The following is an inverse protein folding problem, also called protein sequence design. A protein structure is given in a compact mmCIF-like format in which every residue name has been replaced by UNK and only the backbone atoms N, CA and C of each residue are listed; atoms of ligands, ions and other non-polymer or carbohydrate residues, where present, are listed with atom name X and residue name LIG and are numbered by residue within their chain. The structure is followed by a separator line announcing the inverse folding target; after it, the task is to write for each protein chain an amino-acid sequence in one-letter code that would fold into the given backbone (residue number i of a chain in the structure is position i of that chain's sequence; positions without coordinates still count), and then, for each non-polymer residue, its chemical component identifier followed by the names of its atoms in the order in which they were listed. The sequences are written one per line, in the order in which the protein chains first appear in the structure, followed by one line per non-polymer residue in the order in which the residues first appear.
data_IF_064490984638
#
_entry.id   IF_064490984638
#
_cell.length_a   1.000
_cell.length_b   1.000
_cell.length_c   1.000
_cell.angle_alpha   90.00
_cell.angle_beta   90.00
_cell.angle_gamma   90.00
#
_symmetry.space_group_name_H-M   'P 1'
#
loop_
_entity.id
_entity.type
_entity.pdbx_description
1 polymer ?
2 non-polymer ?
3 non-polymer ?
4 non-polymer ?
5 non-polymer ?
6 water ?
#
# COMPACT_ATOMS: atom_id res chain seq x y z
N UNK A 4 -15.13 2.37 -18.29
CA UNK A 4 -13.68 2.39 -18.12
C UNK A 4 -12.97 1.78 -19.34
N UNK A 5 -12.49 2.64 -20.24
CA UNK A 5 -12.04 2.18 -21.57
C UNK A 5 -10.84 1.25 -21.49
N UNK A 6 -9.86 1.58 -20.64
CA UNK A 6 -8.65 0.76 -20.54
C UNK A 6 -8.98 -0.62 -20.00
N UNK A 7 -10.03 -0.71 -19.17
CA UNK A 7 -10.41 -1.97 -18.57
C UNK A 7 -11.22 -2.80 -19.55
N UNK A 8 -12.10 -2.13 -20.31
CA UNK A 8 -12.83 -2.84 -21.34
C UNK A 8 -11.87 -3.46 -22.36
N UNK A 9 -10.82 -2.75 -22.73
CA UNK A 9 -9.84 -3.34 -23.65
C UNK A 9 -9.14 -4.54 -23.04
N UNK A 10 -8.88 -4.51 -21.74
CA UNK A 10 -8.24 -5.63 -21.06
C UNK A 10 -9.14 -6.86 -21.08
N UNK A 11 -10.43 -6.64 -20.89
CA UNK A 11 -11.39 -7.74 -20.88
C UNK A 11 -11.38 -8.40 -22.26
N UNK A 12 -11.31 -7.57 -23.29
CA UNK A 12 -11.27 -8.07 -24.66
C UNK A 12 -9.99 -8.88 -24.89
N UNK A 13 -8.87 -8.39 -24.36
CA UNK A 13 -7.61 -9.10 -24.51
C UNK A 13 -7.63 -10.46 -23.83
N UNK A 14 -8.35 -10.59 -22.70
CA UNK A 14 -8.43 -11.86 -22.00
C UNK A 14 -9.28 -12.85 -22.79
N UNK A 15 -10.43 -12.40 -23.31
CA UNK A 15 -11.29 -13.28 -24.08
C UNK A 15 -10.63 -13.70 -25.40
N UNK A 16 -9.85 -12.81 -26.01
CA UNK A 16 -9.07 -13.15 -27.20
C UNK A 16 -8.07 -14.26 -26.94
N UNK A 17 -7.61 -14.42 -25.70
CA UNK A 17 -6.71 -15.50 -25.36
C UNK A 17 -7.45 -16.61 -24.68
N UNK A 18 -8.77 -16.60 -24.80
CA UNK A 18 -9.55 -17.76 -24.43
C UNK A 18 -9.94 -17.84 -22.98
N UNK A 19 -9.84 -16.76 -22.23
CA UNK A 19 -10.19 -16.81 -20.81
C UNK A 19 -11.62 -16.35 -20.66
N UNK A 20 -12.50 -17.22 -20.04
CA UNK A 20 -13.90 -16.96 -19.80
C UNK A 20 -14.14 -16.37 -18.41
N UNK A 21 -15.16 -15.54 -18.24
CA UNK A 21 -15.47 -15.04 -16.91
C UNK A 21 -16.14 -16.09 -16.05
N UNK A 22 -15.90 -15.98 -14.76
CA UNK A 22 -16.58 -16.76 -13.75
C UNK A 22 -17.49 -15.86 -12.93
N UNK A 23 -18.57 -16.44 -12.42
CA UNK A 23 -19.53 -15.73 -11.59
C UNK A 23 -19.42 -16.21 -10.16
N UNK A 24 -19.47 -15.27 -9.22
CA UNK A 24 -19.40 -15.56 -7.80
C UNK A 24 -20.58 -14.92 -7.08
N UNK A 25 -20.87 -15.45 -5.89
CA UNK A 25 -21.95 -14.95 -5.07
C UNK A 25 -21.38 -14.46 -3.74
N UNK A 26 -22.19 -13.66 -3.09
CA UNK A 26 -21.80 -13.05 -1.83
C UNK A 26 -21.33 -14.13 -0.87
N UNK A 27 -20.21 -13.87 -0.18
CA UNK A 27 -19.55 -14.68 0.84
C UNK A 27 -18.62 -15.72 0.25
N UNK A 28 -18.59 -15.91 -1.05
CA UNK A 28 -17.65 -16.82 -1.65
C UNK A 28 -16.27 -16.21 -1.70
N UNK A 29 -15.26 -17.08 -1.66
CA UNK A 29 -13.87 -16.67 -1.81
C UNK A 29 -13.40 -16.92 -3.22
N UNK A 30 -13.00 -15.86 -3.91
CA UNK A 30 -12.42 -15.99 -5.25
C UNK A 30 -11.02 -16.60 -5.18
N UNK A 31 -10.23 -16.20 -4.19
CA UNK A 31 -9.02 -16.92 -3.83
C UNK A 31 -8.92 -16.95 -2.33
N UNK A 32 -8.10 -17.88 -1.80
CA UNK A 32 -8.02 -18.11 -0.37
C UNK A 32 -6.57 -18.30 0.07
N UNK A 33 -6.39 -18.09 1.35
CA UNK A 33 -5.09 -18.04 2.00
C UNK A 33 -4.42 -19.39 2.13
N UNK A 34 -5.10 -20.51 1.83
CA UNK A 34 -4.56 -21.85 2.02
C UNK A 34 -4.15 -22.51 0.72
N UNK A 35 -4.46 -21.92 -0.40
CA UNK A 35 -4.24 -22.52 -1.69
C UNK A 35 -2.77 -22.34 -2.10
N UNK A 36 -2.04 -23.42 -2.43
CA UNK A 36 -0.64 -23.19 -2.82
C UNK A 36 -0.50 -22.54 -4.21
N UNK A 37 -1.52 -22.54 -5.05
CA UNK A 37 -1.46 -21.91 -6.36
C UNK A 37 -1.95 -20.47 -6.20
N UNK A 38 -1.23 -19.52 -6.79
CA UNK A 38 -1.58 -18.11 -6.69
C UNK A 38 -2.12 -17.61 -8.02
N UNK A 39 -2.97 -16.59 -7.95
CA UNK A 39 -3.75 -16.16 -9.11
C UNK A 39 -3.73 -14.66 -9.35
N UNK A 40 -4.03 -14.29 -10.59
CA UNK A 40 -4.35 -12.92 -10.95
C UNK A 40 -5.85 -12.87 -11.20
N UNK A 41 -6.54 -12.00 -10.47
CA UNK A 41 -7.98 -11.83 -10.58
C UNK A 41 -8.21 -10.52 -11.31
N UNK A 42 -8.91 -10.57 -12.43
CA UNK A 42 -9.43 -9.35 -13.07
C UNK A 42 -10.89 -9.29 -12.68
N UNK A 43 -11.13 -8.50 -11.63
CA UNK A 43 -12.45 -8.26 -11.11
C UNK A 43 -13.13 -7.32 -12.07
N UNK A 44 -14.13 -7.83 -12.75
CA UNK A 44 -14.77 -7.06 -13.80
C UNK A 44 -15.97 -6.32 -13.28
N UNK A 45 -16.83 -6.98 -12.49
CA UNK A 45 -18.02 -6.33 -11.93
C UNK A 45 -18.26 -6.86 -10.53
N UNK A 46 -18.60 -5.96 -9.61
CA UNK A 46 -18.98 -6.35 -8.26
C UNK A 46 -18.01 -5.79 -7.25
N UNK A 47 -18.27 -6.12 -5.98
CA UNK A 47 -17.53 -5.57 -4.86
C UNK A 47 -16.99 -6.72 -4.04
N UNK A 48 -15.70 -6.61 -3.67
CA UNK A 48 -15.00 -7.61 -2.87
C UNK A 48 -14.23 -6.96 -1.71
N UNK A 49 -13.76 -7.80 -0.78
CA UNK A 49 -12.84 -7.42 0.26
C UNK A 49 -11.73 -8.45 0.42
N UNK A 50 -10.54 -7.94 0.70
CA UNK A 50 -9.36 -8.71 1.07
C UNK A 50 -9.40 -8.94 2.56
N UNK A 51 -9.33 -10.22 2.99
CA UNK A 51 -9.43 -10.53 4.42
C UNK A 51 -8.24 -11.37 4.86
N UNK A 52 -7.96 -11.31 6.15
CA UNK A 52 -6.95 -12.14 6.80
C UNK A 52 -7.54 -12.76 8.04
N UNK A 53 -6.79 -13.71 8.60
CA UNK A 53 -7.14 -14.37 9.86
C UNK A 53 -5.90 -14.42 10.76
N UNK A 54 -6.08 -14.05 12.03
CA UNK A 54 -5.01 -14.10 13.03
C UNK A 54 -5.04 -15.45 13.73
N UNK A 55 -4.01 -15.71 14.54
CA UNK A 55 -3.84 -17.03 15.15
C UNK A 55 -5.14 -17.54 15.78
N UNK A 56 -5.93 -16.64 16.37
CA UNK A 56 -7.10 -17.02 17.17
C UNK A 56 -8.43 -16.99 16.38
N UNK A 57 -8.39 -16.88 15.05
CA UNK A 57 -9.59 -16.99 14.24
C UNK A 57 -10.35 -15.70 13.97
N UNK A 58 -9.80 -14.55 14.32
CA UNK A 58 -10.45 -13.26 14.08
C UNK A 58 -10.27 -12.86 12.61
N UNK A 59 -11.39 -12.58 11.93
CA UNK A 59 -11.38 -12.08 10.55
C UNK A 59 -11.03 -10.59 10.52
N UNK A 60 -10.07 -10.23 9.67
CA UNK A 60 -9.64 -8.85 9.51
C UNK A 60 -10.00 -8.39 8.10
N UNK A 61 -10.69 -7.26 7.97
CA UNK A 61 -11.00 -6.70 6.65
C UNK A 61 -9.87 -5.73 6.33
N UNK A 62 -9.10 -6.01 5.28
CA UNK A 62 -7.91 -5.22 4.98
C UNK A 62 -8.13 -4.16 3.92
N UNK A 63 -8.96 -4.44 2.93
CA UNK A 63 -9.02 -3.61 1.74
C UNK A 63 -10.26 -3.99 0.93
N UNK A 64 -10.90 -2.99 0.31
CA UNK A 64 -12.01 -3.17 -0.60
C UNK A 64 -11.57 -2.94 -2.04
N UNK A 65 -12.16 -3.70 -2.95
CA UNK A 65 -11.94 -3.57 -4.38
C UNK A 65 -13.28 -3.68 -5.12
N UNK A 66 -13.41 -2.93 -6.19
CA UNK A 66 -14.60 -2.95 -7.04
C UNK A 66 -14.18 -3.14 -8.48
N UNK A 67 -15.03 -3.80 -9.25
CA UNK A 67 -14.76 -3.97 -10.67
C UNK A 67 -14.84 -2.63 -11.40
N UNK A 68 -13.96 -2.30 -12.33
CA UNK A 68 -12.91 -3.16 -12.84
C UNK A 68 -11.61 -2.93 -12.08
N UNK A 69 -10.92 -4.02 -11.71
CA UNK A 69 -9.64 -3.87 -11.06
C UNK A 69 -8.91 -5.19 -11.14
N UNK A 70 -7.62 -5.14 -10.83
CA UNK A 70 -6.74 -6.33 -10.81
C UNK A 70 -6.24 -6.56 -9.39
N UNK A 71 -6.35 -7.80 -8.90
CA UNK A 71 -5.83 -8.21 -7.58
C UNK A 71 -4.97 -9.45 -7.81
N UNK A 72 -3.71 -9.39 -7.41
CA UNK A 72 -2.79 -10.51 -7.60
C UNK A 72 -2.39 -11.10 -6.26
N UNK A 73 -2.62 -12.41 -6.09
CA UNK A 73 -2.37 -13.07 -4.82
C UNK A 73 -0.93 -13.55 -4.69
N UNK A 74 -0.17 -13.51 -5.77
CA UNK A 74 1.22 -13.94 -5.73
C UNK A 74 2.10 -13.01 -6.54
N UNK A 75 3.39 -13.03 -6.21
CA UNK A 75 4.38 -12.18 -6.87
C UNK A 75 4.55 -12.61 -8.32
N UNK A 76 4.73 -11.63 -9.22
CA UNK A 76 4.70 -11.98 -10.64
C UNK A 76 5.90 -12.83 -11.04
N UNK A 77 7.05 -12.60 -10.40
CA UNK A 77 8.31 -13.30 -10.73
C UNK A 77 8.41 -14.64 -10.02
N UNK A 78 8.31 -14.65 -8.68
CA UNK A 78 8.45 -15.89 -7.94
C UNK A 78 7.18 -16.75 -7.94
N UNK A 79 6.01 -16.17 -8.19
CA UNK A 79 4.72 -16.85 -8.18
C UNK A 79 4.27 -17.29 -6.81
N UNK A 80 4.95 -16.86 -5.74
CA UNK A 80 4.60 -17.21 -4.39
C UNK A 80 3.74 -16.12 -3.73
N UNK A 81 3.10 -16.49 -2.62
CA UNK A 81 2.12 -15.64 -1.98
C UNK A 81 2.70 -14.29 -1.58
N UNK A 82 1.90 -13.23 -1.79
CA UNK A 82 2.23 -11.92 -1.24
C UNK A 82 1.73 -11.74 0.19
N UNK A 83 1.02 -12.73 0.74
CA UNK A 83 0.46 -12.65 2.08
C UNK A 83 -0.72 -13.60 2.18
N UNK A 84 -1.04 -14.00 3.39
CA UNK A 84 -2.11 -15.00 3.59
C UNK A 84 -3.44 -14.28 3.58
N UNK A 85 -3.99 -14.14 2.39
CA UNK A 85 -5.17 -13.35 2.16
C UNK A 85 -6.25 -14.17 1.43
N UNK A 86 -7.48 -13.80 1.69
CA UNK A 86 -8.62 -14.26 0.93
C UNK A 86 -9.29 -13.07 0.25
N UNK A 87 -9.96 -13.32 -0.87
CA UNK A 87 -10.73 -12.29 -1.60
C UNK A 87 -12.19 -12.72 -1.59
N UNK A 88 -13.00 -12.01 -0.80
CA UNK A 88 -14.37 -12.40 -0.48
C UNK A 88 -15.34 -11.48 -1.21
N UNK A 89 -16.37 -12.05 -1.83
CA UNK A 89 -17.35 -11.25 -2.54
C UNK A 89 -18.35 -10.67 -1.53
N UNK A 90 -18.62 -9.37 -1.63
CA UNK A 90 -19.61 -8.77 -0.74
C UNK A 90 -20.82 -8.20 -1.48
N UNK A 91 -20.76 -7.92 -2.78
CA UNK A 91 -21.98 -7.65 -3.54
C UNK A 91 -22.73 -8.97 -3.76
N UNK A 92 -24.01 -8.86 -4.13
CA UNK A 92 -24.81 -10.07 -4.33
C UNK A 92 -24.13 -11.03 -5.30
N UNK A 93 -23.60 -10.49 -6.39
CA UNK A 93 -22.89 -11.26 -7.40
C UNK A 93 -21.62 -10.51 -7.78
N UNK A 94 -20.67 -11.24 -8.35
CA UNK A 94 -19.48 -10.65 -8.92
C UNK A 94 -19.03 -11.49 -10.10
N UNK A 95 -18.46 -10.80 -11.07
CA UNK A 95 -17.89 -11.41 -12.25
C UNK A 95 -16.40 -11.20 -12.27
N UNK A 96 -15.63 -12.29 -12.42
CA UNK A 96 -14.19 -12.14 -12.48
C UNK A 96 -13.53 -13.14 -13.41
N UNK A 97 -12.40 -12.72 -13.97
CA UNK A 97 -11.51 -13.59 -14.72
C UNK A 97 -10.34 -14.02 -13.84
N UNK A 98 -10.11 -15.32 -13.78
CA UNK A 98 -9.17 -15.92 -12.83
C UNK A 98 -8.07 -16.56 -13.64
N UNK A 99 -6.86 -16.00 -13.55
CA UNK A 99 -5.71 -16.44 -14.34
C UNK A 99 -4.62 -16.94 -13.41
N UNK A 100 -4.01 -18.08 -13.72
CA UNK A 100 -2.90 -18.52 -12.89
C UNK A 100 -1.73 -17.57 -13.09
N UNK A 101 -0.95 -17.39 -12.03
CA UNK A 101 -0.01 -16.27 -12.06
C UNK A 101 1.03 -16.46 -13.15
N UNK A 102 1.46 -17.71 -13.39
CA UNK A 102 2.49 -17.94 -14.40
C UNK A 102 2.02 -17.49 -15.78
N UNK A 103 0.71 -17.55 -16.06
CA UNK A 103 0.21 -17.17 -17.38
C UNK A 103 0.08 -15.66 -17.52
N UNK A 104 -0.32 -14.95 -16.46
CA UNK A 104 -0.39 -13.50 -16.57
C UNK A 104 0.91 -12.95 -17.14
N UNK A 105 2.02 -13.60 -16.83
CA UNK A 105 3.33 -13.15 -17.31
C UNK A 105 3.48 -13.19 -18.84
N UNK A 106 3.09 -14.28 -19.46
CA UNK A 106 3.05 -14.34 -20.93
C UNK A 106 2.18 -13.25 -21.47
N UNK A 107 0.96 -13.14 -20.91
CA UNK A 107 -0.01 -12.21 -21.46
C UNK A 107 0.51 -10.78 -21.44
N UNK A 108 1.11 -10.37 -20.32
CA UNK A 108 1.60 -8.98 -20.25
C UNK A 108 2.84 -8.77 -21.12
N UNK A 109 3.66 -9.81 -21.31
CA UNK A 109 4.81 -9.67 -22.19
C UNK A 109 4.41 -9.42 -23.65
N UNK A 110 3.26 -9.93 -24.07
CA UNK A 110 2.86 -9.83 -25.47
C UNK A 110 2.08 -8.55 -25.78
N UNK A 111 1.88 -7.68 -24.80
CA UNK A 111 1.17 -6.42 -25.05
C UNK A 111 1.41 -5.44 -23.92
N UNK A 112 2.20 -4.42 -24.18
CA UNK A 112 2.65 -3.50 -23.16
C UNK A 112 1.58 -2.47 -22.80
N UNK A 113 0.63 -2.21 -23.69
CA UNK A 113 -0.54 -1.44 -23.30
C UNK A 113 -1.19 -2.09 -22.08
N UNK A 114 -1.38 -3.39 -22.14
CA UNK A 114 -2.01 -4.11 -21.05
C UNK A 114 -1.06 -4.34 -19.89
N UNK A 115 0.23 -4.45 -20.17
CA UNK A 115 1.19 -4.44 -19.08
C UNK A 115 1.05 -3.17 -18.27
N UNK A 116 0.94 -2.03 -18.96
CA UNK A 116 0.90 -0.74 -18.29
C UNK A 116 -0.40 -0.58 -17.50
N UNK A 117 -1.47 -1.14 -18.02
CA UNK A 117 -2.75 -1.07 -17.35
C UNK A 117 -2.68 -1.73 -15.99
N UNK A 118 -2.02 -2.91 -15.90
CA UNK A 118 -1.92 -3.63 -14.63
C UNK A 118 -0.92 -2.96 -13.72
N UNK A 119 0.21 -2.55 -14.28
CA UNK A 119 1.22 -1.82 -13.51
C UNK A 119 0.59 -0.61 -12.83
N UNK A 120 -0.17 0.19 -13.57
CA UNK A 120 -0.72 1.41 -12.99
C UNK A 120 -1.80 1.09 -11.97
N UNK A 121 -2.46 -0.08 -12.10
CA UNK A 121 -3.35 -0.57 -11.04
C UNK A 121 -2.63 -0.75 -9.71
N UNK A 122 -1.44 -1.37 -9.73
CA UNK A 122 -0.61 -1.48 -8.53
C UNK A 122 -0.20 -0.10 -8.02
N UNK A 123 0.18 0.80 -8.91
CA UNK A 123 0.58 2.14 -8.45
C UNK A 123 -0.56 2.84 -7.71
N UNK A 124 -1.80 2.66 -8.16
CA UNK A 124 -2.97 3.23 -7.50
C UNK A 124 -3.18 2.61 -6.12
N UNK A 125 -2.96 1.30 -5.96
CA UNK A 125 -3.02 0.66 -4.63
C UNK A 125 -1.99 1.23 -3.67
N UNK A 126 -0.73 1.36 -4.12
CA UNK A 126 0.33 1.87 -3.27
C UNK A 126 0.00 3.26 -2.78
N UNK A 127 -0.42 4.13 -3.70
CA UNK A 127 -0.70 5.52 -3.31
C UNK A 127 -1.93 5.59 -2.43
N UNK A 128 -2.91 4.75 -2.72
CA UNK A 128 -4.10 4.64 -1.86
C UNK A 128 -3.73 4.33 -0.42
N UNK A 129 -2.89 3.33 -0.19
CA UNK A 129 -2.54 2.99 1.18
C UNK A 129 -1.76 4.08 1.88
N UNK A 130 -0.87 4.79 1.16
CA UNK A 130 -0.13 5.85 1.80
C UNK A 130 -1.07 7.00 2.20
N UNK A 131 -2.06 7.30 1.34
CA UNK A 131 -3.00 8.39 1.63
C UNK A 131 -3.88 8.06 2.84
N UNK A 132 -4.30 6.82 2.94
CA UNK A 132 -5.05 6.36 4.11
C UNK A 132 -4.22 6.51 5.37
N UNK A 133 -2.95 6.12 5.28
CA UNK A 133 -2.04 6.26 6.42
C UNK A 133 -1.90 7.71 6.83
N UNK A 134 -1.72 8.59 5.85
CA UNK A 134 -1.56 10.01 6.12
C UNK A 134 -2.79 10.59 6.80
N UNK A 135 -3.98 10.24 6.31
CA UNK A 135 -5.21 10.77 6.88
C UNK A 135 -5.45 10.24 8.28
N UNK A 136 -5.14 8.96 8.50
CA UNK A 136 -5.17 8.42 9.87
C UNK A 136 -4.18 9.12 10.79
N UNK A 137 -2.96 9.36 10.32
CA UNK A 137 -2.00 10.11 11.14
C UNK A 137 -2.53 11.47 11.56
N UNK A 138 -3.28 12.15 10.67
CA UNK A 138 -3.73 13.51 10.96
C UNK A 138 -5.02 13.53 11.80
N UNK A 139 -5.99 12.65 11.50
CA UNK A 139 -7.34 12.75 12.05
C UNK A 139 -7.84 11.44 12.66
N UNK A 140 -7.00 10.43 12.77
CA UNK A 140 -7.35 9.17 13.37
C UNK A 140 -8.49 8.51 12.62
N UNK A 141 -9.29 7.75 13.38
CA UNK A 141 -10.33 6.92 12.80
C UNK A 141 -11.43 7.75 12.12
N UNK A 142 -11.64 8.98 12.56
CA UNK A 142 -12.55 9.89 11.88
C UNK A 142 -12.05 10.17 10.48
N UNK A 143 -10.74 10.41 10.33
CA UNK A 143 -10.17 10.55 9.00
C UNK A 143 -10.38 9.31 8.15
N UNK A 144 -10.14 8.13 8.74
CA UNK A 144 -10.35 6.87 8.02
C UNK A 144 -11.81 6.69 7.58
N UNK A 145 -12.76 7.00 8.46
CA UNK A 145 -14.18 6.84 8.13
C UNK A 145 -14.65 7.88 7.12
N UNK A 146 -14.25 9.14 7.32
CA UNK A 146 -14.62 10.15 6.34
C UNK A 146 -14.08 9.82 4.94
N UNK A 147 -12.87 9.26 4.88
CA UNK A 147 -12.29 8.92 3.59
C UNK A 147 -13.03 7.78 2.92
N UNK A 148 -13.44 6.79 3.71
CA UNK A 148 -14.23 5.71 3.18
C UNK A 148 -15.55 6.22 2.60
N UNK A 149 -16.23 7.09 3.33
CA UNK A 149 -17.46 7.68 2.80
C UNK A 149 -17.20 8.60 1.62
N UNK A 150 -16.04 9.26 1.60
CA UNK A 150 -15.74 10.15 0.47
C UNK A 150 -15.58 9.34 -0.80
N UNK A 151 -14.85 8.23 -0.73
CA UNK A 151 -14.68 7.46 -1.95
C UNK A 151 -16.01 6.81 -2.35
N UNK A 152 -16.84 6.42 -1.39
CA UNK A 152 -18.17 5.92 -1.70
C UNK A 152 -18.97 6.96 -2.46
N UNK A 153 -18.90 8.22 -2.00
CA UNK A 153 -19.65 9.29 -2.65
C UNK A 153 -19.17 9.50 -4.07
N UNK A 154 -17.86 9.60 -4.24
CA UNK A 154 -17.31 9.85 -5.58
C UNK A 154 -17.67 8.72 -6.53
N UNK A 155 -17.56 7.49 -6.05
CA UNK A 155 -17.71 6.34 -6.96
C UNK A 155 -19.18 6.06 -7.24
N UNK A 156 -20.04 6.13 -6.23
CA UNK A 156 -21.44 5.73 -6.39
C UNK A 156 -22.44 6.88 -6.27
N UNK A 157 -21.97 8.09 -6.11
CA UNK A 157 -22.87 9.22 -5.86
C UNK A 157 -23.39 9.84 -7.14
N UNK A 158 -24.62 10.33 -7.04
CA UNK A 158 -25.34 10.96 -8.14
C UNK A 158 -26.05 12.19 -7.56
N UNK A 159 -25.79 13.37 -8.13
CA UNK A 159 -26.37 14.61 -7.60
C UNK A 159 -27.88 14.59 -7.78
N UNK A 160 -28.61 14.92 -6.71
CA UNK A 160 -30.07 15.03 -6.74
C UNK A 160 -30.47 16.27 -5.95
N UNK A 161 -31.75 16.66 -5.97
CA UNK A 161 -32.18 17.79 -5.14
C UNK A 161 -31.97 17.55 -3.65
N UNK A 162 -32.09 16.30 -3.19
CA UNK A 162 -31.86 15.96 -1.79
C UNK A 162 -30.37 15.79 -1.42
N UNK A 163 -29.44 16.10 -2.31
CA UNK A 163 -28.02 15.88 -2.10
C UNK A 163 -27.48 14.81 -3.03
N UNK A 164 -26.32 14.28 -2.68
CA UNK A 164 -25.64 13.30 -3.52
C UNK A 164 -26.13 11.93 -3.07
N UNK A 165 -26.99 11.30 -3.86
CA UNK A 165 -27.54 10.01 -3.51
C UNK A 165 -26.51 8.91 -3.73
N UNK A 166 -26.37 8.00 -2.77
CA UNK A 166 -25.47 6.87 -2.91
C UNK A 166 -26.26 5.79 -3.62
N UNK A 167 -25.83 5.45 -4.85
CA UNK A 167 -26.63 4.56 -5.70
C UNK A 167 -26.15 3.13 -5.52
N UNK A 168 -26.42 2.61 -4.33
CA UNK A 168 -25.97 1.30 -3.91
C UNK A 168 -27.03 0.77 -2.95
N UNK A 169 -27.37 -0.51 -3.07
CA UNK A 169 -28.45 -1.04 -2.24
C UNK A 169 -28.09 -0.89 -0.77
N UNK A 170 -29.12 -0.76 0.07
CA UNK A 170 -28.84 -0.37 1.46
C UNK A 170 -28.02 -1.41 2.20
N UNK A 171 -28.16 -2.68 1.83
CA UNK A 171 -27.42 -3.76 2.45
C UNK A 171 -25.93 -3.52 2.31
N UNK A 172 -25.46 -3.69 1.07
CA UNK A 172 -24.07 -3.46 0.71
C UNK A 172 -23.56 -2.18 1.33
N UNK A 173 -24.40 -1.14 1.40
CA UNK A 173 -23.87 0.17 1.73
C UNK A 173 -23.60 0.36 3.22
N UNK A 174 -24.14 -0.48 4.08
CA UNK A 174 -23.86 -0.32 5.51
C UNK A 174 -22.57 -1.01 5.87
N UNK A 175 -22.34 -2.19 5.27
CA UNK A 175 -21.04 -2.85 5.40
C UNK A 175 -19.94 -1.89 4.98
N UNK A 176 -20.07 -1.30 3.80
CA UNK A 176 -19.01 -0.45 3.28
C UNK A 176 -18.76 0.79 4.12
N UNK A 177 -19.73 1.26 4.91
CA UNK A 177 -19.49 2.40 5.77
C UNK A 177 -18.41 2.14 6.82
N UNK A 178 -18.22 0.87 7.19
CA UNK A 178 -17.16 0.48 8.11
C UNK A 178 -15.85 0.35 7.34
N UNK A 179 -14.90 1.24 7.61
CA UNK A 179 -13.59 1.11 6.97
C UNK A 179 -12.97 -0.24 7.32
N UNK A 180 -11.83 -0.52 6.69
CA UNK A 180 -11.12 -1.77 6.97
C UNK A 180 -10.77 -1.86 8.47
N UNK A 181 -10.63 -3.10 8.95
CA UNK A 181 -10.41 -3.40 10.36
C UNK A 181 -11.23 -4.57 10.90
N UNK A 182 -11.67 -4.46 12.15
CA UNK A 182 -12.55 -5.45 12.74
C UNK A 182 -13.98 -5.09 12.40
N UNK A 183 -14.76 -6.09 11.98
CA UNK A 183 -16.12 -5.84 11.53
C UNK A 183 -17.03 -5.32 12.66
N UNK A 184 -17.86 -4.34 12.32
CA UNK A 184 -18.94 -3.87 13.20
C UNK A 184 -18.48 -3.45 14.60
N UNK A 185 -17.36 -2.75 14.69
CA UNK A 185 -16.85 -2.28 15.98
C UNK A 185 -17.72 -1.17 16.58
N UNK A 186 -17.75 -1.09 17.90
CA UNK A 186 -18.55 -0.07 18.57
C UNK A 186 -18.04 1.32 18.21
N UNK A 187 -16.73 1.48 18.14
CA UNK A 187 -16.17 2.80 17.88
C UNK A 187 -16.56 3.31 16.49
N UNK A 188 -16.53 2.43 15.49
CA UNK A 188 -16.83 2.87 14.13
C UNK A 188 -18.32 3.13 13.97
N UNK A 189 -19.17 2.26 14.52
CA UNK A 189 -20.61 2.51 14.49
C UNK A 189 -20.96 3.87 15.08
N UNK A 190 -20.33 4.28 16.17
CA UNK A 190 -20.55 5.61 16.74
C UNK A 190 -20.10 6.77 15.84
N UNK A 191 -18.94 6.61 15.20
CA UNK A 191 -18.47 7.66 14.29
C UNK A 191 -19.47 7.87 13.17
N UNK A 192 -19.95 6.76 12.59
CA UNK A 192 -20.88 6.84 11.49
C UNK A 192 -22.18 7.45 11.94
N UNK A 193 -22.70 7.05 13.10
CA UNK A 193 -24.00 7.58 13.50
C UNK A 193 -23.87 9.05 13.89
N UNK A 194 -22.69 9.45 14.36
CA UNK A 194 -22.44 10.86 14.63
C UNK A 194 -22.48 11.70 13.34
N UNK A 195 -21.84 11.20 12.27
CA UNK A 195 -21.96 11.88 10.99
C UNK A 195 -23.41 11.99 10.56
N UNK A 196 -24.21 10.97 10.84
CA UNK A 196 -25.63 11.06 10.48
C UNK A 196 -26.35 12.09 11.34
N UNK A 197 -26.10 12.07 12.65
CA UNK A 197 -26.72 13.05 13.55
C UNK A 197 -26.43 14.49 13.11
N UNK A 198 -25.21 14.75 12.62
CA UNK A 198 -24.78 16.06 12.18
C UNK A 198 -25.19 16.37 10.74
N UNK A 199 -25.89 15.45 10.11
CA UNK A 199 -26.49 15.63 8.79
C UNK A 199 -25.45 15.69 7.68
N UNK A 200 -24.30 15.02 7.89
CA UNK A 200 -23.32 14.87 6.82
C UNK A 200 -23.85 13.90 5.77
N UNK A 201 -24.45 12.82 6.23
CA UNK A 201 -25.13 11.85 5.37
C UNK A 201 -26.45 11.55 6.05
N UNK A 202 -27.56 11.55 5.27
CA UNK A 202 -28.90 11.52 5.85
C UNK A 202 -29.74 10.46 5.14
N UNK A 203 -30.71 9.93 5.88
CA UNK A 203 -31.68 8.97 5.38
C UNK A 203 -32.95 9.72 4.98
N UNK A 204 -33.45 9.43 3.78
CA UNK A 204 -34.70 10.03 3.32
C UNK A 204 -35.29 9.13 2.25
N UNK A 205 -36.57 8.77 2.40
CA UNK A 205 -37.31 8.00 1.40
C UNK A 205 -36.53 6.77 0.95
N UNK A 206 -36.06 5.98 1.92
CA UNK A 206 -35.40 4.68 1.69
C UNK A 206 -34.01 4.80 1.05
N UNK A 207 -33.45 6.00 0.91
CA UNK A 207 -32.13 6.15 0.32
C UNK A 207 -31.25 6.99 1.23
N UNK A 208 -29.94 6.96 0.97
CA UNK A 208 -28.97 7.78 1.69
C UNK A 208 -28.33 8.83 0.77
N UNK A 209 -28.20 10.05 1.31
CA UNK A 209 -27.80 11.25 0.58
C UNK A 209 -26.67 11.92 1.34
N UNK A 210 -25.54 12.14 0.67
CA UNK A 210 -24.51 12.97 1.27
C UNK A 210 -24.88 14.44 1.09
N UNK A 211 -25.04 15.14 2.21
CA UNK A 211 -25.44 16.53 2.17
C UNK A 211 -24.33 17.48 2.59
N UNK A 212 -23.22 16.98 3.17
CA UNK A 212 -22.06 17.82 3.49
C UNK A 212 -20.76 17.17 2.95
N UNK A 213 -20.62 17.22 1.63
CA UNK A 213 -19.38 16.73 1.01
C UNK A 213 -18.17 17.48 1.53
N UNK A 214 -18.27 18.80 1.77
CA UNK A 214 -17.12 19.54 2.28
C UNK A 214 -16.58 18.96 3.58
N UNK A 215 -17.45 18.46 4.46
CA UNK A 215 -16.98 17.91 5.73
C UNK A 215 -16.11 16.67 5.51
N UNK A 216 -16.55 15.79 4.60
CA UNK A 216 -15.74 14.62 4.27
C UNK A 216 -14.39 15.03 3.70
N UNK A 217 -14.38 15.99 2.79
CA UNK A 217 -13.12 16.47 2.20
C UNK A 217 -12.22 17.06 3.25
N UNK A 218 -12.79 17.74 4.24
CA UNK A 218 -11.96 18.37 5.26
C UNK A 218 -11.16 17.35 6.06
N UNK A 219 -11.78 16.24 6.43
CA UNK A 219 -11.14 15.29 7.32
C UNK A 219 -10.41 14.16 6.59
N UNK A 220 -10.57 14.03 5.27
CA UNK A 220 -9.85 13.03 4.47
C UNK A 220 -9.15 13.72 3.30
N UNK A 221 -8.33 14.74 3.59
CA UNK A 221 -7.76 15.55 2.51
C UNK A 221 -6.80 14.79 1.64
N UNK A 222 -6.05 13.85 2.23
CA UNK A 222 -5.06 13.14 1.44
C UNK A 222 -5.73 12.06 0.57
N UNK A 223 -6.80 11.43 1.04
CA UNK A 223 -7.54 10.53 0.14
C UNK A 223 -8.30 11.32 -0.92
N UNK A 224 -8.72 12.54 -0.62
CA UNK A 224 -9.34 13.40 -1.63
C UNK A 224 -8.33 13.74 -2.75
N UNK A 225 -7.11 14.12 -2.37
CA UNK A 225 -6.04 14.35 -3.35
C UNK A 225 -5.71 13.08 -4.13
N UNK A 226 -5.65 11.93 -3.45
CA UNK A 226 -5.41 10.67 -4.12
C UNK A 226 -6.46 10.40 -5.20
N UNK A 227 -7.75 10.57 -4.87
CA UNK A 227 -8.80 10.36 -5.87
C UNK A 227 -8.66 11.37 -7.02
N UNK A 228 -8.33 12.62 -6.72
CA UNK A 228 -8.14 13.60 -7.78
C UNK A 228 -6.97 13.22 -8.70
N UNK A 229 -5.90 12.68 -8.15
CA UNK A 229 -4.73 12.31 -8.95
C UNK A 229 -4.93 10.99 -9.66
N UNK A 230 -5.69 10.08 -9.08
CA UNK A 230 -5.81 8.74 -9.65
C UNK A 230 -7.02 8.61 -10.53
N UNK A 231 -8.08 9.39 -10.24
CA UNK A 231 -9.37 9.28 -10.94
C UNK A 231 -9.91 10.69 -11.21
N UNK A 232 -9.16 11.51 -11.96
CA UNK A 232 -9.52 12.94 -12.09
C UNK A 232 -10.89 13.19 -12.71
N UNK A 233 -11.33 12.37 -13.68
CA UNK A 233 -12.64 12.61 -14.29
C UNK A 233 -13.77 12.34 -13.32
N UNK A 234 -13.65 11.27 -12.53
CA UNK A 234 -14.67 10.97 -11.53
C UNK A 234 -14.66 11.99 -10.41
N UNK A 235 -13.47 12.41 -9.98
CA UNK A 235 -13.38 13.48 -8.98
C UNK A 235 -14.07 14.74 -9.49
N UNK A 236 -13.86 15.05 -10.76
CA UNK A 236 -14.31 16.30 -11.32
C UNK A 236 -15.82 16.44 -11.29
N UNK A 237 -16.53 15.32 -11.45
CA UNK A 237 -17.97 15.35 -11.59
C UNK A 237 -18.63 15.98 -10.36
N UNK A 238 -18.06 15.82 -9.18
CA UNK A 238 -18.68 16.31 -7.96
C UNK A 238 -17.92 17.44 -7.32
N UNK A 239 -16.95 18.03 -8.01
CA UNK A 239 -16.21 19.16 -7.50
C UNK A 239 -16.32 20.35 -8.46
N UNK B 4 20.54 -7.82 -4.00
CA UNK B 4 19.79 -8.68 -4.90
C UNK B 4 20.51 -8.82 -6.23
N UNK B 5 20.45 -10.03 -6.79
CA UNK B 5 20.92 -10.26 -8.14
C UNK B 5 19.99 -9.60 -9.15
N UNK B 6 18.67 -9.61 -8.89
CA UNK B 6 17.76 -8.91 -9.76
C UNK B 6 18.06 -7.41 -9.76
N UNK B 7 18.44 -6.89 -8.60
CA UNK B 7 18.82 -5.48 -8.51
C UNK B 7 20.12 -5.23 -9.29
N UNK B 8 21.12 -6.10 -9.12
CA UNK B 8 22.37 -5.90 -9.86
C UNK B 8 22.12 -5.96 -11.37
N UNK B 9 21.29 -6.89 -11.84
CA UNK B 9 21.01 -6.94 -13.26
C UNK B 9 20.29 -5.68 -13.72
N UNK B 10 19.41 -5.14 -12.88
CA UNK B 10 18.73 -3.92 -13.27
C UNK B 10 19.74 -2.76 -13.37
N UNK B 11 20.66 -2.67 -12.42
CA UNK B 11 21.72 -1.66 -12.46
C UNK B 11 22.53 -1.78 -13.75
N UNK B 12 22.92 -3.00 -14.12
CA UNK B 12 23.68 -3.16 -15.36
C UNK B 12 22.85 -2.71 -16.54
N UNK B 13 21.56 -3.06 -16.54
CA UNK B 13 20.70 -2.69 -17.66
C UNK B 13 20.65 -1.17 -17.80
N UNK B 14 20.46 -0.46 -16.68
CA UNK B 14 20.40 1.00 -16.74
C UNK B 14 21.74 1.59 -17.20
N UNK B 15 22.85 1.11 -16.65
CA UNK B 15 24.14 1.73 -16.97
C UNK B 15 24.52 1.42 -18.42
N UNK B 16 24.16 0.23 -18.89
CA UNK B 16 24.28 -0.09 -20.32
C UNK B 16 23.54 0.93 -21.19
N UNK B 17 22.39 1.42 -20.75
CA UNK B 17 21.61 2.38 -21.52
C UNK B 17 21.96 3.81 -21.18
N UNK B 18 23.12 4.04 -20.57
CA UNK B 18 23.59 5.40 -20.36
C UNK B 18 22.86 6.18 -19.29
N UNK B 19 22.28 5.49 -18.31
CA UNK B 19 21.77 6.14 -17.10
C UNK B 19 22.81 5.93 -16.02
N UNK B 20 23.28 7.02 -15.43
CA UNK B 20 24.39 6.95 -14.51
C UNK B 20 23.97 7.25 -13.08
N UNK B 21 24.66 6.67 -12.09
CA UNK B 21 24.31 6.93 -10.70
C UNK B 21 24.62 8.34 -10.27
N UNK B 22 23.81 8.81 -9.35
CA UNK B 22 23.93 10.12 -8.77
C UNK B 22 24.08 9.95 -7.26
N UNK B 23 24.92 10.78 -6.66
CA UNK B 23 25.11 10.76 -5.22
C UNK B 23 24.36 11.92 -4.59
N UNK B 24 23.69 11.64 -3.48
CA UNK B 24 22.97 12.64 -2.70
C UNK B 24 23.43 12.53 -1.26
N UNK B 25 23.35 13.64 -0.54
CA UNK B 25 23.74 13.68 0.86
C UNK B 25 22.51 13.91 1.73
N UNK B 26 22.66 13.70 3.03
CA UNK B 26 21.52 13.68 3.94
C UNK B 26 20.74 14.98 3.89
N UNK B 27 19.42 14.84 3.87
CA UNK B 27 18.46 15.95 3.85
C UNK B 27 18.09 16.40 2.44
N UNK B 28 18.79 15.89 1.44
CA UNK B 28 18.46 16.21 0.06
C UNK B 28 17.19 15.49 -0.38
N UNK B 29 16.42 16.13 -1.25
CA UNK B 29 15.22 15.53 -1.83
C UNK B 29 15.55 15.03 -3.23
N UNK B 30 15.50 13.70 -3.40
CA UNK B 30 15.73 13.09 -4.70
C UNK B 30 14.63 13.47 -5.68
N UNK B 31 13.39 13.55 -5.21
CA UNK B 31 12.33 14.21 -5.93
C UNK B 31 11.52 14.95 -4.90
N UNK B 32 10.74 15.94 -5.35
CA UNK B 32 10.00 16.79 -4.43
C UNK B 32 8.56 16.99 -4.90
N UNK B 33 7.73 17.38 -3.93
CA UNK B 33 6.29 17.48 -4.10
C UNK B 33 5.83 18.69 -4.90
N UNK B 34 6.73 19.63 -5.21
CA UNK B 34 6.34 20.83 -5.96
C UNK B 34 6.78 20.75 -7.42
N UNK B 35 7.35 19.63 -7.81
CA UNK B 35 7.94 19.46 -9.14
C UNK B 35 6.89 18.84 -10.04
N UNK B 36 6.53 19.46 -11.17
CA UNK B 36 5.54 18.82 -12.05
C UNK B 36 6.11 17.68 -12.89
N UNK B 37 7.41 17.64 -13.13
CA UNK B 37 8.03 16.50 -13.79
C UNK B 37 8.14 15.31 -12.82
N UNK B 38 7.70 14.14 -13.26
CA UNK B 38 7.73 12.95 -12.40
C UNK B 38 8.82 11.97 -12.84
N UNK B 39 9.32 11.19 -11.89
CA UNK B 39 10.49 10.36 -12.09
C UNK B 39 10.32 8.93 -11.60
N UNK B 40 11.14 8.05 -12.15
CA UNK B 40 11.36 6.74 -11.57
C UNK B 40 12.75 6.75 -10.94
N UNK B 41 12.80 6.48 -9.64
CA UNK B 41 14.03 6.43 -8.89
C UNK B 41 14.43 4.97 -8.67
N UNK B 42 15.61 4.59 -9.09
CA UNK B 42 16.18 3.34 -8.62
C UNK B 42 17.16 3.68 -7.50
N UNK B 43 16.70 3.53 -6.27
CA UNK B 43 17.52 3.75 -5.11
C UNK B 43 18.47 2.57 -4.99
N UNK B 44 19.75 2.81 -5.23
CA UNK B 44 20.66 1.67 -5.29
C UNK B 44 21.26 1.43 -3.92
N UNK B 45 21.60 2.50 -3.21
CA UNK B 45 22.23 2.39 -1.92
C UNK B 45 21.83 3.58 -1.05
N UNK B 46 21.62 3.33 0.25
CA UNK B 46 21.26 4.36 1.22
C UNK B 46 19.86 4.16 1.76
N UNK B 47 19.47 5.08 2.63
CA UNK B 47 18.16 5.04 3.30
C UNK B 47 17.46 6.37 3.07
N UNK B 48 16.18 6.30 2.72
CA UNK B 48 15.36 7.45 2.45
C UNK B 48 14.00 7.32 3.13
N UNK B 49 13.31 8.45 3.16
CA UNK B 49 11.95 8.49 3.67
C UNK B 49 11.09 9.31 2.72
N UNK B 50 9.85 8.84 2.54
CA UNK B 50 8.81 9.50 1.77
C UNK B 50 8.05 10.43 2.70
N UNK B 51 8.05 11.72 2.38
CA UNK B 51 7.35 12.69 3.21
C UNK B 51 6.30 13.47 2.41
N UNK B 52 5.36 14.03 3.16
CA UNK B 52 4.41 15.02 2.66
C UNK B 52 4.49 16.23 3.59
N UNK B 53 4.51 17.44 3.04
CA UNK B 53 4.66 18.65 3.85
C UNK B 53 3.40 19.47 3.65
N UNK B 54 2.72 19.80 4.74
CA UNK B 54 1.46 20.52 4.68
C UNK B 54 1.70 22.03 4.60
N UNK B 55 0.65 22.79 4.30
CA UNK B 55 0.88 24.23 4.10
C UNK B 55 1.31 24.91 5.40
N UNK B 56 0.94 24.35 6.56
CA UNK B 56 1.44 24.92 7.81
C UNK B 56 2.85 24.47 8.17
N UNK B 57 3.48 23.62 7.36
CA UNK B 57 4.85 23.22 7.60
C UNK B 57 5.03 21.86 8.24
N UNK B 58 3.97 21.18 8.67
CA UNK B 58 4.13 19.90 9.37
C UNK B 58 4.60 18.85 8.37
N UNK B 59 5.63 18.11 8.74
CA UNK B 59 6.21 17.08 7.89
C UNK B 59 5.68 15.73 8.36
N UNK B 60 5.02 15.00 7.46
CA UNK B 60 4.53 13.65 7.72
C UNK B 60 5.50 12.64 7.12
N UNK B 61 6.00 11.72 7.94
CA UNK B 61 6.86 10.65 7.47
C UNK B 61 5.99 9.45 7.08
N UNK B 62 5.94 9.13 5.79
CA UNK B 62 4.99 8.14 5.29
C UNK B 62 5.54 6.73 5.16
N UNK B 63 6.82 6.60 4.82
CA UNK B 63 7.41 5.34 4.41
C UNK B 63 8.92 5.48 4.40
N UNK B 64 9.63 4.41 4.77
CA UNK B 64 11.09 4.34 4.62
C UNK B 64 11.43 3.36 3.51
N UNK B 65 12.47 3.69 2.79
CA UNK B 65 13.03 2.83 1.75
C UNK B 65 14.54 2.74 1.89
N UNK B 66 15.09 1.55 1.61
CA UNK B 66 16.53 1.35 1.54
C UNK B 66 16.89 0.78 0.18
N UNK B 67 18.11 1.01 -0.24
CA UNK B 67 18.54 0.46 -1.51
C UNK B 67 18.77 -1.02 -1.32
N UNK B 68 18.50 -1.84 -2.31
CA UNK B 68 18.03 -1.49 -3.63
C UNK B 68 16.50 -1.51 -3.67
N UNK B 69 15.91 -0.49 -4.26
CA UNK B 69 14.47 -0.44 -4.43
C UNK B 69 14.13 0.54 -5.53
N UNK B 70 12.85 0.53 -5.94
CA UNK B 70 12.35 1.42 -6.97
C UNK B 70 11.20 2.23 -6.38
N UNK B 71 11.23 3.55 -6.60
CA UNK B 71 10.19 4.47 -6.11
C UNK B 71 9.78 5.29 -7.31
N UNK B 72 8.49 5.28 -7.66
CA UNK B 72 7.99 6.06 -8.78
C UNK B 72 7.09 7.18 -8.30
N UNK B 73 7.38 8.40 -8.74
CA UNK B 73 6.61 9.55 -8.29
C UNK B 73 5.48 9.86 -9.21
N UNK B 74 5.39 9.18 -10.37
CA UNK B 74 4.31 9.40 -11.32
C UNK B 74 3.80 8.09 -11.89
N UNK B 75 2.57 8.11 -12.42
CA UNK B 75 1.96 6.91 -13.01
C UNK B 75 2.62 6.58 -14.35
N UNK B 76 2.80 5.28 -14.62
CA UNK B 76 3.62 4.91 -15.77
C UNK B 76 2.94 5.28 -17.07
N UNK B 77 1.61 5.12 -17.12
CA UNK B 77 0.78 5.53 -18.28
C UNK B 77 0.47 7.03 -18.53
N UNK B 78 0.02 7.76 -17.50
CA UNK B 78 -0.30 9.18 -17.63
C UNK B 78 0.89 10.12 -17.39
N UNK B 79 1.91 9.65 -16.68
CA UNK B 79 3.08 10.41 -16.28
C UNK B 79 2.77 11.49 -15.25
N UNK B 80 1.56 11.51 -14.71
CA UNK B 80 1.21 12.49 -13.69
C UNK B 80 1.42 11.94 -12.30
N UNK B 81 1.43 12.85 -11.35
CA UNK B 81 1.80 12.56 -9.98
C UNK B 81 0.92 11.47 -9.39
N UNK B 82 1.54 10.64 -8.56
CA UNK B 82 0.77 9.67 -7.77
C UNK B 82 0.44 10.19 -6.38
N UNK B 83 0.90 11.39 -6.03
CA UNK B 83 0.72 11.96 -4.72
C UNK B 83 1.80 13.03 -4.51
N UNK B 84 1.52 14.05 -3.71
CA UNK B 84 2.51 15.14 -3.50
C UNK B 84 3.48 14.71 -2.43
N UNK B 85 4.58 14.12 -2.85
CA UNK B 85 5.56 13.52 -1.98
C UNK B 85 6.97 14.00 -2.28
N UNK B 86 7.82 13.96 -1.26
CA UNK B 86 9.28 14.12 -1.37
C UNK B 86 9.95 12.81 -1.01
N UNK B 87 11.16 12.56 -1.57
CA UNK B 87 11.98 11.41 -1.21
C UNK B 87 13.26 11.98 -0.59
N UNK B 88 13.34 11.96 0.73
CA UNK B 88 14.41 12.62 1.49
C UNK B 88 15.48 11.61 1.92
N UNK B 89 16.75 11.96 1.72
CA UNK B 89 17.87 11.11 2.15
C UNK B 89 18.06 11.26 3.66
N UNK B 90 18.11 10.12 4.36
CA UNK B 90 18.34 10.16 5.81
C UNK B 90 19.62 9.48 6.22
N UNK B 91 20.21 8.64 5.38
CA UNK B 91 21.57 8.18 5.59
C UNK B 91 22.54 9.31 5.22
N UNK B 92 23.82 9.17 5.57
CA UNK B 92 24.76 10.26 5.27
C UNK B 92 24.88 10.51 3.76
N UNK B 93 24.99 9.44 2.98
CA UNK B 93 24.87 9.53 1.54
C UNK B 93 23.92 8.46 1.02
N UNK B 94 23.44 8.68 -0.21
CA UNK B 94 22.66 7.70 -0.94
C UNK B 94 23.04 7.79 -2.40
N UNK B 95 22.93 6.66 -3.10
CA UNK B 95 23.14 6.59 -4.55
C UNK B 95 21.84 6.23 -5.24
N UNK B 96 21.47 6.98 -6.28
CA UNK B 96 20.24 6.70 -7.00
C UNK B 96 20.40 6.98 -8.50
N UNK B 97 19.66 6.19 -9.28
CA UNK B 97 19.51 6.41 -10.70
C UNK B 97 18.18 7.10 -10.93
N UNK B 98 18.19 8.25 -11.62
CA UNK B 98 17.03 9.13 -11.69
C UNK B 98 16.57 9.20 -13.14
N UNK B 99 15.34 8.72 -13.40
CA UNK B 99 14.85 8.51 -14.76
C UNK B 99 13.54 9.28 -14.94
N UNK B 100 13.48 10.13 -15.96
CA UNK B 100 12.21 10.78 -16.26
C UNK B 100 11.21 9.72 -16.65
N UNK B 101 9.95 9.90 -16.22
CA UNK B 101 8.98 8.81 -16.35
C UNK B 101 8.77 8.42 -17.82
N UNK B 102 8.68 9.40 -18.70
CA UNK B 102 8.53 9.11 -20.12
C UNK B 102 9.69 8.29 -20.66
N UNK B 103 10.92 8.71 -20.37
CA UNK B 103 12.08 7.96 -20.81
C UNK B 103 12.06 6.52 -20.31
N UNK B 104 11.41 6.26 -19.17
CA UNK B 104 11.40 4.89 -18.63
C UNK B 104 10.52 3.97 -19.45
N UNK B 105 9.39 4.47 -19.96
CA UNK B 105 8.49 3.60 -20.71
C UNK B 105 9.23 2.90 -21.83
N UNK B 106 10.05 3.66 -22.56
CA UNK B 106 10.88 3.09 -23.60
C UNK B 106 11.64 1.87 -23.10
N UNK B 107 12.29 2.01 -21.93
CA UNK B 107 13.25 1.00 -21.51
C UNK B 107 12.61 -0.20 -20.82
N UNK B 108 11.49 0.00 -20.14
CA UNK B 108 10.77 -1.12 -19.57
C UNK B 108 10.34 -2.02 -20.72
N UNK B 109 10.04 -1.38 -21.85
CA UNK B 109 9.41 -2.08 -22.98
C UNK B 109 10.38 -3.03 -23.67
N UNK B 110 11.58 -2.56 -24.03
CA UNK B 110 12.55 -3.42 -24.71
C UNK B 110 12.79 -4.70 -23.91
N UNK B 111 12.87 -4.60 -22.58
CA UNK B 111 13.21 -5.74 -21.72
C UNK B 111 12.06 -6.06 -20.77
N UNK B 112 11.68 -7.32 -20.73
CA UNK B 112 10.57 -7.74 -19.90
C UNK B 112 11.04 -8.29 -18.56
N UNK B 113 12.23 -8.88 -18.48
CA UNK B 113 12.79 -9.24 -17.19
C UNK B 113 12.78 -8.04 -16.25
N UNK B 114 13.13 -6.87 -16.76
CA UNK B 114 13.30 -5.70 -15.91
C UNK B 114 11.99 -4.99 -15.66
N UNK B 115 11.08 -5.01 -16.62
CA UNK B 115 9.72 -4.61 -16.33
C UNK B 115 9.22 -5.31 -15.07
N UNK B 116 9.40 -6.64 -15.05
CA UNK B 116 8.85 -7.48 -13.98
C UNK B 116 9.56 -7.26 -12.67
N UNK B 117 10.83 -6.92 -12.69
CA UNK B 117 11.49 -6.56 -11.45
C UNK B 117 10.82 -5.34 -10.80
N UNK B 118 10.46 -4.34 -11.60
CA UNK B 118 9.85 -3.14 -11.03
C UNK B 118 8.43 -3.45 -10.58
N UNK B 119 7.71 -4.23 -11.40
CA UNK B 119 6.37 -4.67 -11.04
C UNK B 119 6.36 -5.31 -9.66
N UNK B 120 7.29 -6.21 -9.42
CA UNK B 120 7.30 -6.93 -8.17
C UNK B 120 7.69 -6.03 -7.00
N UNK B 121 8.47 -4.96 -7.21
CA UNK B 121 8.69 -4.03 -6.10
C UNK B 121 7.41 -3.35 -5.69
N UNK B 122 6.57 -2.98 -6.67
CA UNK B 122 5.29 -2.43 -6.31
C UNK B 122 4.50 -3.42 -5.48
N UNK B 123 4.52 -4.70 -5.86
CA UNK B 123 3.74 -5.70 -5.12
C UNK B 123 4.24 -5.80 -3.69
N UNK B 124 5.55 -5.71 -3.52
CA UNK B 124 6.15 -5.78 -2.20
C UNK B 124 5.73 -4.60 -1.36
N UNK B 125 5.59 -3.43 -1.99
CA UNK B 125 5.12 -2.24 -1.28
C UNK B 125 3.67 -2.38 -0.84
N UNK B 126 2.80 -2.87 -1.73
CA UNK B 126 1.39 -3.06 -1.40
C UNK B 126 1.24 -3.99 -0.21
N UNK B 127 1.89 -5.15 -0.27
CA UNK B 127 1.76 -6.08 0.85
C UNK B 127 2.43 -5.55 2.12
N UNK B 128 3.52 -4.80 2.00
CA UNK B 128 4.08 -4.14 3.20
C UNK B 128 3.04 -3.27 3.91
N UNK B 129 2.38 -2.37 3.16
CA UNK B 129 1.41 -1.46 3.77
C UNK B 129 0.26 -2.22 4.42
N UNK B 130 -0.22 -3.32 3.77
CA UNK B 130 -1.32 -4.07 4.38
C UNK B 130 -0.87 -4.78 5.65
N UNK B 131 0.36 -5.29 5.67
CA UNK B 131 0.84 -5.96 6.87
C UNK B 131 1.01 -5.00 8.04
N UNK B 132 1.61 -3.83 7.76
CA UNK B 132 1.73 -2.76 8.77
C UNK B 132 0.37 -2.44 9.35
N UNK B 133 -0.62 -2.30 8.46
CA UNK B 133 -1.98 -1.98 8.89
C UNK B 133 -2.57 -3.11 9.73
N UNK B 134 -2.37 -4.35 9.32
CA UNK B 134 -2.89 -5.48 10.07
C UNK B 134 -2.27 -5.52 11.47
N UNK B 135 -0.95 -5.27 11.59
CA UNK B 135 -0.31 -5.33 12.91
C UNK B 135 -0.80 -4.20 13.80
N UNK B 136 -1.02 -3.02 13.23
CA UNK B 136 -1.52 -1.90 14.01
C UNK B 136 -2.95 -2.15 14.48
N UNK B 137 -3.78 -2.78 13.63
CA UNK B 137 -5.15 -3.04 14.04
C UNK B 137 -5.20 -3.99 15.23
N UNK B 138 -4.23 -4.92 15.34
CA UNK B 138 -4.25 -5.91 16.41
C UNK B 138 -3.59 -5.36 17.67
N UNK B 139 -2.42 -4.73 17.54
CA UNK B 139 -1.58 -4.47 18.69
C UNK B 139 -1.25 -2.99 18.86
N UNK B 140 -1.88 -2.09 18.09
CA UNK B 140 -1.64 -0.67 18.21
C UNK B 140 -0.18 -0.28 18.03
N UNK B 141 0.22 0.80 18.72
CA UNK B 141 1.57 1.33 18.55
C UNK B 141 2.64 0.32 18.95
N UNK B 142 2.37 -0.51 19.96
CA UNK B 142 3.33 -1.57 20.27
C UNK B 142 3.62 -2.40 19.02
N UNK B 143 2.57 -2.76 18.28
CA UNK B 143 2.76 -3.49 17.03
C UNK B 143 3.62 -2.74 16.03
N UNK B 144 3.29 -1.46 15.80
CA UNK B 144 4.09 -0.62 14.90
C UNK B 144 5.55 -0.59 15.32
N UNK B 145 5.82 -0.33 16.61
CA UNK B 145 7.20 -0.18 17.04
C UNK B 145 7.91 -1.52 17.00
N UNK B 146 7.25 -2.59 17.43
CA UNK B 146 7.86 -3.91 17.34
C UNK B 146 8.19 -4.25 15.89
N UNK B 147 7.25 -3.94 14.97
CA UNK B 147 7.50 -4.16 13.56
C UNK B 147 8.73 -3.42 13.05
N UNK B 148 8.87 -2.13 13.42
CA UNK B 148 10.02 -1.37 12.92
C UNK B 148 11.33 -1.96 13.44
N UNK B 149 11.39 -2.25 14.73
CA UNK B 149 12.56 -2.91 15.30
C UNK B 149 12.82 -4.27 14.65
N UNK B 150 11.75 -5.00 14.31
CA UNK B 150 11.97 -6.31 13.73
C UNK B 150 12.69 -6.19 12.40
N UNK B 151 12.21 -5.31 11.52
CA UNK B 151 12.82 -5.22 10.20
C UNK B 151 14.25 -4.70 10.32
N UNK B 152 14.49 -3.79 11.26
CA UNK B 152 15.85 -3.30 11.51
C UNK B 152 16.73 -4.44 11.99
N UNK B 153 16.20 -5.27 12.88
CA UNK B 153 16.97 -6.43 13.29
C UNK B 153 17.28 -7.33 12.11
N UNK B 154 16.26 -7.71 11.33
CA UNK B 154 16.52 -8.57 10.18
C UNK B 154 17.53 -7.93 9.24
N UNK B 155 17.40 -6.63 8.98
CA UNK B 155 18.17 -6.04 7.88
C UNK B 155 19.56 -5.57 8.35
N UNK B 156 19.63 -4.99 9.54
CA UNK B 156 20.88 -4.38 10.01
C UNK B 156 21.41 -5.05 11.27
N UNK B 157 20.85 -6.19 11.66
CA UNK B 157 21.26 -6.84 12.89
C UNK B 157 22.54 -7.64 12.73
N UNK B 158 23.30 -7.72 13.82
CA UNK B 158 24.60 -8.38 13.87
C UNK B 158 24.71 -9.10 15.20
N UNK B 159 25.17 -10.34 15.18
CA UNK B 159 25.25 -11.11 16.43
C UNK B 159 26.44 -10.64 17.27
N UNK B 160 26.17 -10.19 18.49
CA UNK B 160 27.21 -9.79 19.44
C UNK B 160 26.90 -10.37 20.81
N UNK B 161 27.93 -10.50 21.66
CA UNK B 161 27.71 -10.98 23.05
C UNK B 161 26.65 -10.20 23.81
N UNK B 162 26.36 -8.97 23.42
CA UNK B 162 25.34 -8.17 24.10
C UNK B 162 23.94 -8.36 23.52
N UNK B 163 23.79 -9.23 22.53
CA UNK B 163 22.50 -9.44 21.86
C UNK B 163 22.65 -9.16 20.38
N UNK B 164 21.55 -8.96 19.66
CA UNK B 164 21.63 -8.61 18.25
C UNK B 164 21.76 -7.09 18.16
N UNK B 165 22.93 -6.63 17.72
CA UNK B 165 23.22 -5.21 17.62
C UNK B 165 22.67 -4.67 16.31
N UNK B 166 21.90 -3.60 16.38
CA UNK B 166 21.37 -2.95 15.18
C UNK B 166 22.47 -2.03 14.66
N UNK B 167 23.15 -2.46 13.60
CA UNK B 167 24.38 -1.83 13.15
C UNK B 167 24.02 -0.70 12.18
N UNK B 168 23.53 0.39 12.75
CA UNK B 168 23.31 1.62 12.01
C UNK B 168 24.09 2.74 12.68
N UNK B 169 24.75 3.56 11.86
CA UNK B 169 25.23 4.86 12.29
C UNK B 169 24.24 5.42 13.32
N UNK B 170 24.76 5.95 14.44
CA UNK B 170 23.88 6.52 15.45
C UNK B 170 23.13 7.74 14.94
N UNK B 171 23.64 8.41 13.91
CA UNK B 171 22.92 9.55 13.34
C UNK B 171 21.67 9.06 12.61
N UNK B 172 21.78 7.94 11.91
CA UNK B 172 20.64 7.39 11.19
C UNK B 172 19.57 6.93 12.17
N UNK B 173 19.98 6.38 13.31
CA UNK B 173 19.01 5.91 14.30
C UNK B 173 18.15 7.07 14.79
N UNK B 174 18.75 8.25 14.98
CA UNK B 174 17.97 9.40 15.40
C UNK B 174 16.95 9.79 14.34
N UNK B 175 17.36 9.75 13.06
CA UNK B 175 16.46 10.05 11.96
C UNK B 175 15.25 9.12 11.92
N UNK B 176 15.32 7.94 12.54
CA UNK B 176 14.23 6.98 12.52
C UNK B 176 13.32 7.07 13.75
N UNK B 177 13.69 7.87 14.75
CA UNK B 177 12.93 7.98 15.97
C UNK B 177 13.62 7.41 17.20
N UNK B 178 14.91 7.09 17.12
CA UNK B 178 15.66 6.55 18.25
C UNK B 178 16.88 7.40 18.54
N UNK B 186 6.09 10.84 23.16
CA UNK B 186 5.46 10.96 24.47
C UNK B 186 4.54 9.77 24.70
N UNK B 187 3.79 9.40 23.67
CA UNK B 187 3.15 8.08 23.64
C UNK B 187 4.13 7.04 23.12
N UNK B 188 5.05 7.45 22.25
CA UNK B 188 6.13 6.57 21.82
C UNK B 188 7.16 6.42 22.93
N UNK B 189 7.49 7.54 23.59
CA UNK B 189 8.44 7.51 24.69
C UNK B 189 8.09 6.41 25.70
N UNK B 190 6.81 6.23 25.99
CA UNK B 190 6.39 5.28 27.02
C UNK B 190 6.48 3.83 26.55
N UNK B 191 6.28 3.57 25.25
CA UNK B 191 6.40 2.22 24.74
C UNK B 191 7.86 1.78 24.73
N UNK B 192 8.73 2.62 24.19
CA UNK B 192 10.15 2.29 24.21
C UNK B 192 10.62 2.09 25.64
N UNK B 193 9.95 2.73 26.60
CA UNK B 193 10.31 2.57 27.99
C UNK B 193 9.98 1.17 28.47
N UNK B 194 8.73 0.74 28.30
CA UNK B 194 8.32 -0.61 28.66
C UNK B 194 9.27 -1.65 28.07
N UNK B 195 9.79 -1.40 26.86
CA UNK B 195 10.53 -2.42 26.14
C UNK B 195 11.87 -2.71 26.80
N UNK B 196 12.69 -1.67 26.97
CA UNK B 196 13.92 -1.85 27.74
C UNK B 196 13.59 -2.26 29.18
N UNK B 197 12.50 -1.71 29.73
CA UNK B 197 12.03 -2.12 31.05
C UNK B 197 11.79 -3.63 31.15
N UNK B 198 11.71 -4.33 30.02
CA UNK B 198 11.46 -5.77 30.02
C UNK B 198 12.60 -6.55 29.39
N UNK B 199 13.77 -5.95 29.20
CA UNK B 199 14.91 -6.61 28.61
C UNK B 199 14.56 -7.22 27.25
N UNK B 200 13.85 -6.43 26.44
CA UNK B 200 13.65 -6.76 25.04
C UNK B 200 14.71 -6.09 24.18
N UNK B 201 15.05 -4.85 24.54
CA UNK B 201 16.10 -4.07 23.92
C UNK B 201 16.96 -3.46 25.02
N UNK B 202 18.16 -2.99 24.64
CA UNK B 202 19.08 -2.36 25.57
C UNK B 202 19.93 -1.35 24.82
N UNK B 203 20.29 -0.27 25.53
CA UNK B 203 21.21 0.76 25.05
C UNK B 203 22.55 0.54 25.73
N UNK B 204 23.50 -0.08 25.03
CA UNK B 204 24.85 -0.23 25.56
C UNK B 204 25.82 0.44 24.60
N UNK B 205 27.00 0.79 25.11
CA UNK B 205 28.09 1.35 24.30
C UNK B 205 27.59 2.45 23.36
N UNK B 206 26.46 3.08 23.69
CA UNK B 206 25.78 4.07 22.86
C UNK B 206 25.21 3.49 21.57
N UNK B 207 25.10 2.16 21.48
CA UNK B 207 24.49 1.44 20.36
C UNK B 207 23.12 0.91 20.77
N UNK B 208 22.59 -0.03 19.98
CA UNK B 208 21.24 -0.55 20.19
C UNK B 208 21.23 -2.05 19.94
N UNK B 209 20.79 -2.82 20.94
CA UNK B 209 20.88 -4.27 20.90
C UNK B 209 19.52 -4.88 21.17
N UNK B 210 19.15 -5.90 20.40
CA UNK B 210 17.93 -6.66 20.63
C UNK B 210 18.31 -7.94 21.37
N UNK B 211 17.61 -8.19 22.49
CA UNK B 211 17.94 -9.30 23.37
C UNK B 211 16.81 -10.30 23.52
N UNK B 212 15.60 -9.98 23.07
CA UNK B 212 14.50 -10.93 22.99
C UNK B 212 13.83 -10.78 21.63
N UNK B 213 14.40 -11.43 20.61
CA UNK B 213 13.82 -11.32 19.28
C UNK B 213 12.43 -11.97 19.19
N UNK B 214 12.14 -12.97 20.05
CA UNK B 214 10.84 -13.63 19.98
C UNK B 214 9.71 -12.68 20.37
N UNK B 215 9.97 -11.75 21.28
CA UNK B 215 8.97 -10.75 21.67
C UNK B 215 8.55 -9.88 20.47
N UNK B 216 9.53 -9.44 19.68
CA UNK B 216 9.23 -8.62 18.52
C UNK B 216 8.39 -9.39 17.51
N UNK B 217 8.79 -10.62 17.23
CA UNK B 217 8.01 -11.47 16.32
C UNK B 217 6.59 -11.66 16.85
N UNK B 218 6.42 -11.76 18.18
CA UNK B 218 5.10 -11.99 18.74
C UNK B 218 4.14 -10.84 18.49
N UNK B 219 4.60 -9.60 18.57
CA UNK B 219 3.69 -8.46 18.47
C UNK B 219 3.62 -7.85 17.06
N UNK B 220 4.48 -8.28 16.13
CA UNK B 220 4.42 -7.86 14.73
C UNK B 220 4.27 -9.09 13.84
N UNK B 221 3.23 -9.88 14.04
CA UNK B 221 3.19 -11.19 13.36
C UNK B 221 3.01 -11.06 11.87
N UNK B 222 2.25 -10.08 11.43
CA UNK B 222 1.93 -9.98 10.01
C UNK B 222 3.06 -9.33 9.23
N UNK B 223 3.83 -8.41 9.86
CA UNK B 223 5.06 -7.96 9.22
C UNK B 223 6.11 -9.06 9.19
N UNK B 224 6.17 -9.89 10.23
CA UNK B 224 7.09 -11.02 10.21
C UNK B 224 6.76 -11.95 9.04
N UNK B 225 5.47 -12.26 8.84
CA UNK B 225 5.03 -13.05 7.69
C UNK B 225 5.35 -12.35 6.38
N UNK B 226 5.13 -11.04 6.30
CA UNK B 226 5.53 -10.32 5.10
C UNK B 226 7.00 -10.49 4.81
N UNK B 227 7.85 -10.42 5.86
CA UNK B 227 9.28 -10.52 5.59
C UNK B 227 9.66 -11.94 5.13
N UNK B 228 9.07 -12.94 5.76
CA UNK B 228 9.20 -14.34 5.33
C UNK B 228 8.81 -14.54 3.88
N UNK B 229 7.68 -13.99 3.47
CA UNK B 229 7.15 -14.21 2.13
C UNK B 229 7.85 -13.37 1.08
N UNK B 230 8.22 -12.14 1.45
CA UNK B 230 8.82 -11.24 0.50
C UNK B 230 10.34 -11.18 0.54
N UNK B 231 10.98 -11.47 1.67
CA UNK B 231 12.45 -11.50 1.76
C UNK B 231 12.97 -12.75 2.47
N UNK B 232 12.77 -13.93 1.89
CA UNK B 232 12.98 -15.16 2.67
C UNK B 232 14.43 -15.45 3.03
N UNK B 233 15.39 -15.07 2.19
CA UNK B 233 16.76 -15.47 2.48
C UNK B 233 17.27 -14.72 3.70
N UNK B 234 16.97 -13.42 3.76
CA UNK B 234 17.25 -12.59 4.90
C UNK B 234 16.53 -13.06 6.16
N UNK B 235 15.20 -13.20 6.09
CA UNK B 235 14.41 -13.70 7.19
C UNK B 235 15.09 -14.92 7.78
N UNK B 236 15.64 -15.77 6.90
CA UNK B 236 16.12 -17.08 7.32
C UNK B 236 17.35 -17.05 8.19
N UNK B 237 18.08 -15.93 8.15
CA UNK B 237 19.27 -15.76 8.97
C UNK B 237 18.96 -15.82 10.45
N UNK B 238 17.73 -15.48 10.83
CA UNK B 238 17.39 -15.34 12.25
C UNK B 238 16.12 -16.11 12.58
N UNK B 239 15.89 -17.22 11.89
CA UNK B 239 14.80 -18.11 12.15
C UNK B 239 15.24 -19.55 12.01
#
# INVERSE_FOLDING_TARGET
GAMNAQAEEFKKYLETNGIKPKQFHKKELIFNQWDPQEYCIFLYDGITKLTSISENGTIMNLQYYKGAFVIMSGFIDTETSVGYYNLEVISEQATAYVIKINELKELLSKNLTHFFYVFQTLQKQVSYSLAKFNDFSINGKLGSICGQLLILTYVYGKETPDGIKITLDNLTMQELGYSSGIAHSSAVSRIISKLKQEKVIVYKNSCFYVQNLDYLKRYAPKLDEWFYLACPATWGKLN
GAMNAQAEEFKKYLETNGIKPKQFHKKELIFNQWDPQEYCIFLYDGITKLTSISENGTIMNLQYYKGAFVIMSGFIDTETSVGYYNLEVISEQATAYVIKINELKELLSKNLTHFFYVFQTLQKQVSYSLAKFNDFSINGKLGSICGQLLILTYVYGKETPDGIKITLDNLTMQELGYSSGIAHSSAVSRIISKLKQEKVIVYKNSCFYVQNLDYLKRYAPKLDEWFYLACPATWGKLN
#
